data_IF_261084436403
#
_entry.id   IF_261084436403
#
_cell.length_a   1.000
_cell.length_b   1.000
_cell.length_c   1.000
_cell.angle_alpha   90.00
_cell.angle_beta   90.00
_cell.angle_gamma   90.00
#
_symmetry.space_group_name_H-M   'P 1'
#
loop_
_entity.id
_entity.type
_entity.pdbx_description
1 polymer ?
#
# COMPACT_ATOMS: atom_id res chain seq x y z
N UNK A 1 22.24 -51.33 -50.42
CA UNK A 1 20.90 -51.42 -50.76
C UNK A 1 19.75 -50.76 -49.63
N UNK A 2 19.46 -49.37 -49.84
CA UNK A 2 18.39 -48.98 -50.55
C UNK A 2 17.15 -49.20 -49.18
N UNK A 3 17.05 -47.37 -49.07
CA UNK A 3 15.41 -46.85 -48.98
C UNK A 3 14.58 -47.48 -48.41
N UNK A 4 13.66 -46.67 -47.88
CA UNK A 4 12.94 -45.44 -47.41
C UNK A 4 12.07 -45.63 -46.08
N UNK A 5 12.01 -44.08 -45.72
CA UNK A 5 11.10 -42.70 -45.80
C UNK A 5 9.62 -42.63 -45.49
N UNK A 6 9.22 -42.39 -44.54
CA UNK A 6 8.23 -41.46 -44.32
C UNK A 6 6.96 -42.36 -43.94
N UNK A 7 5.20 -40.95 -43.64
CA UNK A 7 5.08 -40.48 -42.43
C UNK A 7 3.64 -40.56 -42.29
N UNK A 8 3.39 -40.23 -41.04
CA UNK A 8 2.46 -39.19 -40.87
C UNK A 8 1.98 -38.61 -39.26
N UNK A 9 1.93 -36.96 -39.34
CA UNK A 9 2.03 -36.09 -38.22
C UNK A 9 0.18 -36.38 -38.43
N UNK A 10 -0.48 -36.87 -37.68
CA UNK A 10 -1.95 -36.60 -37.41
C UNK A 10 -2.15 -35.32 -36.67
N UNK A 11 -2.26 -34.51 -37.41
CA UNK A 11 -3.02 -32.59 -36.62
C UNK A 11 -4.09 -33.52 -36.35
N UNK A 12 -4.30 -32.97 -35.08
CA UNK A 12 -5.97 -32.58 -33.69
C UNK A 12 -5.57 -31.48 -33.50
N UNK A 13 -6.17 -30.46 -34.15
CA UNK A 13 -6.04 -28.80 -33.46
C UNK A 13 -7.65 -29.29 -32.76
N UNK A 14 -7.75 -29.17 -31.51
CA UNK A 14 -9.03 -28.94 -30.73
C UNK A 14 -8.59 -27.74 -29.96
N UNK A 15 -9.15 -26.61 -30.40
CA UNK A 15 -9.52 -25.15 -29.74
C UNK A 15 -10.33 -25.67 -29.24
N UNK A 16 -10.14 -25.53 -27.56
CA UNK A 16 -11.56 -25.29 -26.68
C UNK A 16 -11.70 -24.14 -26.22
N UNK A 17 -13.05 -23.21 -26.51
CA UNK A 17 -12.99 -21.68 -26.35
C UNK A 17 -13.34 -21.41 -25.01
N UNK A 18 -12.80 -20.44 -25.19
CA UNK A 18 -13.06 -19.39 -23.86
C UNK A 18 -14.50 -19.41 -23.24
N UNK A 19 -14.34 -20.00 -21.19
CA UNK A 19 -15.18 -19.67 -20.66
C UNK A 19 -14.47 -18.75 -19.70
N UNK A 20 -14.23 -17.42 -19.96
CA UNK A 20 -13.92 -16.05 -19.14
C UNK A 20 -14.77 -16.16 -18.00
N UNK A 21 -15.07 -16.94 -16.75
CA UNK A 21 -15.96 -16.80 -15.73
C UNK A 21 -14.72 -15.38 -14.76
N UNK A 22 -15.61 -14.37 -15.44
CA UNK A 22 -15.41 -13.04 -14.51
C UNK A 22 -16.56 -13.70 -13.18
N UNK A 23 -15.64 -14.28 -11.94
CA UNK A 23 -16.39 -13.93 -10.63
C UNK A 23 -16.29 -12.12 -10.53
N UNK A 24 -17.71 -11.91 -10.58
CA UNK A 24 -18.22 -10.54 -9.89
C UNK A 24 -18.06 -10.80 -8.58
N UNK A 25 -17.07 -10.05 -7.41
CA UNK A 25 -16.77 -10.07 -6.70
C UNK A 25 -18.09 -9.15 -5.94
N UNK A 26 -19.23 -9.59 -6.07
CA UNK A 26 -20.33 -8.66 -5.23
C UNK A 26 -19.84 -8.13 -4.12
N UNK A 27 -19.68 -7.04 -3.24
CA UNK A 27 -19.41 -6.64 -2.46
C UNK A 27 -21.31 -6.45 -1.34
N UNK A 28 -20.92 -7.51 -0.76
CA UNK A 28 -22.34 -7.16 0.46
C UNK A 28 -22.30 -6.51 1.12
N UNK A 29 -23.24 -5.22 0.61
CA UNK A 29 -23.65 -4.28 1.35
C UNK A 29 -24.24 -4.86 2.99
N UNK A 30 -23.06 -5.06 3.65
CA UNK A 30 -23.02 -4.57 5.35
C UNK A 30 -23.78 -3.94 6.07
N UNK A 31 -24.99 -4.01 6.54
CA UNK A 31 -25.97 -3.01 7.08
C UNK A 31 -24.85 -2.50 8.36
N UNK A 32 -24.81 -1.22 8.40
CA UNK A 32 -24.00 -0.48 9.44
C UNK A 32 -25.07 -0.05 10.56
N UNK A 33 -24.91 0.28 11.48
CA UNK A 33 -25.50 0.37 12.96
C UNK A 33 -24.77 1.25 14.02
N UNK A 34 -25.40 2.39 14.05
CA UNK A 34 -25.48 3.29 15.12
C UNK A 34 -26.33 2.32 16.59
N UNK A 35 -25.10 2.08 17.42
CA UNK A 35 -25.20 2.10 19.14
C UNK A 35 -25.45 3.03 20.19
N UNK A 36 -26.05 2.76 21.39
CA UNK A 36 -26.13 3.77 22.36
C UNK A 36 -24.48 4.35 22.15
N UNK A 37 -24.40 5.66 22.27
CA UNK A 37 -23.27 6.37 22.50
C UNK A 37 -22.10 6.66 21.64
N UNK A 38 -22.74 7.14 21.05
CA UNK A 38 -22.23 7.27 19.08
C UNK A 38 -21.20 6.11 18.51
N UNK A 39 -21.29 4.86 19.26
CA UNK A 39 -20.36 3.90 18.44
C UNK A 39 -21.54 3.25 16.87
N UNK A 40 -20.36 3.43 16.15
CA UNK A 40 -20.75 2.85 14.68
C UNK A 40 -20.28 1.65 14.33
N UNK A 41 -20.97 0.42 13.55
CA UNK A 41 -20.20 -1.08 13.46
C UNK A 41 -21.15 -1.86 12.25
N UNK A 42 -20.37 -2.38 11.60
CA UNK A 42 -20.86 -3.68 10.86
C UNK A 42 -20.78 -4.46 10.89
N UNK A 43 -20.22 -4.75 12.15
CA UNK A 43 -19.99 -6.61 12.41
C UNK A 43 -21.00 -7.13 13.44
N UNK A 44 -21.84 -6.49 14.30
CA UNK A 44 -23.20 -7.11 14.34
C UNK A 44 -24.19 -8.19 13.75
N UNK A 45 -24.30 -8.94 13.94
CA UNK A 45 -25.80 -9.59 13.59
C UNK A 45 -26.90 -8.53 13.68
N UNK A 46 -28.18 -8.93 12.89
CA UNK A 46 -29.50 -8.11 12.83
C UNK A 46 -29.71 -8.47 14.90
N UNK A 47 -30.12 -9.37 15.04
CA UNK A 47 -30.40 -9.99 16.29
C UNK A 47 -29.56 -8.98 17.53
N UNK A 48 -28.30 -8.82 17.22
CA UNK A 48 -27.43 -8.47 18.46
C UNK A 48 -27.13 -7.30 18.43
N UNK A 49 -27.66 -6.32 17.41
CA UNK A 49 -27.97 -5.23 16.97
C UNK A 49 -28.77 -4.84 18.04
N UNK A 50 -30.16 -5.23 17.82
CA UNK A 50 -31.70 -5.46 18.35
C UNK A 50 -31.17 -5.20 19.93
N UNK A 51 -31.21 -6.38 20.41
CA UNK A 51 -30.34 -6.67 21.68
C UNK A 51 -29.59 -5.44 22.39
N UNK A 52 -28.74 -5.11 22.20
CA UNK A 52 -27.61 -4.54 22.12
C UNK A 52 -28.35 -2.84 21.90
N UNK A 53 -29.77 -2.46 21.13
CA UNK A 53 -30.56 -1.31 20.91
C UNK A 53 -29.62 -0.65 20.43
N UNK A 54 -29.45 -1.22 19.22
CA UNK A 54 -28.42 -0.37 17.84
C UNK A 54 -29.16 -0.34 16.94
N UNK A 55 -29.15 0.86 15.88
CA UNK A 55 -30.61 1.06 15.00
C UNK A 55 -29.82 0.85 14.00
N UNK A 56 -30.63 0.29 12.98
CA UNK A 56 -29.74 0.04 11.43
C UNK A 56 -29.87 1.18 10.71
N UNK A 57 -28.50 1.35 9.57
CA UNK A 57 -28.62 2.81 9.50
C UNK A 57 -28.44 1.91 7.85
N UNK A 58 -29.64 1.91 7.02
CA UNK A 58 -29.59 1.38 5.36
C UNK A 58 -29.70 2.68 5.39
N UNK A 59 -28.70 2.64 3.93
CA UNK A 59 -27.75 3.27 2.92
C UNK A 59 -28.57 4.44 2.63
N UNK A 60 -28.47 5.90 3.28
CA UNK A 60 -28.34 6.97 2.26
C UNK A 60 -27.17 6.46 1.11
N UNK A 61 -27.21 6.93 -0.25
CA UNK A 61 -25.97 6.30 -1.10
C UNK A 61 -24.65 7.09 -0.29
N UNK A 62 -24.09 6.30 -0.33
CA UNK A 62 -22.43 6.65 -0.22
C UNK A 62 -22.05 7.22 -1.44
N UNK A 63 -21.96 8.70 -1.97
CA UNK A 63 -21.29 9.22 -2.84
C UNK A 63 -20.08 9.37 -2.31
N UNK A 64 -19.36 8.46 -3.03
CA UNK A 64 -17.86 8.53 -3.35
C UNK A 64 -18.08 9.47 -4.19
N UNK A 65 -17.17 10.68 -3.37
CA UNK A 65 -16.69 12.07 -4.15
C UNK A 65 -15.17 11.58 -4.78
N UNK A 66 -15.20 10.96 -6.02
CA UNK A 66 -13.79 10.59 -6.47
C UNK A 66 -13.38 12.25 -7.21
N UNK A 67 -12.23 12.66 -5.96
CA UNK A 67 -11.87 13.54 -6.22
C UNK A 67 -10.92 13.63 -7.33
N UNK A 68 -11.30 14.57 -8.56
CA UNK A 68 -10.64 14.62 -9.66
C UNK A 68 -9.27 14.11 -9.59
N UNK A 69 -8.90 13.65 -10.12
CA UNK A 69 -7.15 13.05 -10.64
C UNK A 69 -7.21 13.94 -11.68
N UNK A 70 -6.53 15.05 -10.61
CA UNK A 70 -5.13 16.12 -11.47
C UNK A 70 -4.50 15.12 -12.18
N UNK A 71 -4.73 14.72 -13.97
CA UNK A 71 -4.25 14.53 -14.72
C UNK A 71 -2.94 15.22 -14.90
N UNK A 72 -1.68 15.15 -14.71
CA UNK A 72 -0.47 15.74 -15.19
C UNK A 72 -0.66 16.29 -15.98
N UNK A 73 -0.68 17.65 -16.70
CA UNK A 73 -0.65 18.18 -17.44
C UNK A 73 0.41 18.10 -18.06
N UNK A 74 1.11 17.27 -19.08
CA UNK A 74 2.17 17.07 -19.39
C UNK A 74 2.84 18.90 -19.96
N UNK A 75 4.29 18.74 -19.68
CA UNK A 75 4.80 20.12 -19.97
C UNK A 75 5.60 19.75 -21.45
N UNK A 76 4.86 20.24 -22.46
CA UNK A 76 5.35 20.02 -23.55
C UNK A 76 5.30 21.32 -24.05
N UNK A 77 6.11 22.44 -24.39
CA UNK A 77 6.08 23.45 -24.66
C UNK A 77 6.09 23.45 -26.38
N UNK A 78 5.77 24.81 -26.60
CA UNK A 78 6.18 25.41 -28.15
C UNK A 78 5.04 26.08 -29.06
N UNK A 79 4.46 26.86 -29.12
CA UNK A 79 4.61 27.64 -30.29
C UNK A 79 3.05 28.19 -31.09
N UNK A 80 2.44 28.98 -30.87
CA UNK A 80 1.93 29.50 -31.81
C UNK A 80 0.52 29.54 -32.08
N UNK A 81 -0.18 30.75 -32.47
CA UNK A 81 -1.53 31.13 -33.43
C UNK A 81 -2.75 31.02 -33.19
N UNK A 82 -3.46 32.25 -32.76
CA UNK A 82 -4.60 32.55 -33.10
C UNK A 82 -6.26 31.71 -33.18
N UNK A 83 -7.13 32.24 -31.97
CA UNK A 83 -8.53 32.09 -32.70
C UNK A 83 -9.39 31.87 -31.71
N UNK A 84 -10.22 32.91 -31.74
CA UNK A 84 -11.39 33.24 -31.02
C UNK A 84 -12.43 32.56 -30.33
N UNK A 85 -12.95 32.40 -29.01
CA UNK A 85 -14.07 31.36 -28.61
C UNK A 85 -14.74 32.31 -27.86
N UNK A 86 -15.61 33.55 -27.72
CA UNK A 86 -15.75 33.90 -26.55
C UNK A 86 -17.46 33.42 -26.38
N UNK A 87 -17.69 32.97 -24.65
CA UNK A 87 -19.06 32.69 -24.20
C UNK A 87 -18.76 33.24 -22.73
N UNK A 88 -19.41 34.03 -22.05
CA UNK A 88 -20.27 34.72 -21.23
C UNK A 88 -19.82 33.75 -19.69
N UNK A 89 -19.77 35.14 -19.26
CA UNK A 89 -19.95 35.30 -17.56
C UNK A 89 -21.20 34.89 -17.15
N UNK A 90 -21.59 34.82 -16.18
CA UNK A 90 -22.39 35.48 -14.92
C UNK A 90 -21.94 35.98 -13.60
N UNK A 91 -21.81 37.89 -13.95
CA UNK A 91 -21.12 38.04 -12.83
C UNK A 91 -22.46 37.77 -11.77
N UNK A 92 -22.53 37.34 -10.33
CA UNK A 92 -22.92 37.70 -8.98
C UNK A 92 -21.80 37.70 -8.59
N UNK A 93 -22.31 39.27 -7.39
CA UNK A 93 -21.11 39.54 -6.59
C UNK A 93 -21.98 38.96 -5.07
N UNK A 94 -21.96 37.56 -4.91
CA UNK A 94 -21.84 37.19 -2.98
C UNK A 94 -20.65 37.35 -2.90
N UNK A 95 -20.03 38.26 -1.85
CA UNK A 95 -18.46 37.88 -0.79
C UNK A 95 -18.85 36.20 -0.85
N UNK A 96 -17.52 35.62 -1.13
CA UNK A 96 -17.39 34.51 -0.77
C UNK A 96 -17.28 34.66 0.85
N UNK A 97 -18.23 34.32 1.67
CA UNK A 97 -18.73 33.90 2.68
C UNK A 97 -17.15 33.23 3.16
N UNK A 98 -16.18 34.15 4.20
CA UNK A 98 -14.88 33.22 4.90
C UNK A 98 -15.28 31.86 5.07
N UNK A 99 -14.43 30.73 3.95
CA UNK A 99 -13.94 29.41 4.22
C UNK A 99 -14.64 29.11 5.73
N UNK A 100 -15.67 28.19 6.15
CA UNK A 100 -15.99 27.36 7.23
C UNK A 100 -14.54 26.30 6.85
N UNK A 101 -13.02 26.65 6.55
CA UNK A 101 -12.27 25.38 6.67
C UNK A 101 -11.45 26.34 8.06
N UNK A 102 -12.32 26.68 8.82
CA UNK A 102 -12.02 26.68 10.47
C UNK A 102 -12.32 25.39 11.25
N UNK A 103 -12.52 24.34 11.14
CA UNK A 103 -12.44 23.03 11.55
C UNK A 103 -11.51 22.33 11.28
N UNK A 104 -10.20 22.23 12.31
CA UNK A 104 -9.22 21.77 12.63
C UNK A 104 -7.94 21.85 11.74
N UNK A 105 -7.18 23.29 10.99
CA UNK A 105 -5.76 23.46 11.18
C UNK A 105 -5.14 23.20 12.50
N UNK A 106 -4.40 22.37 12.59
CA UNK A 106 -3.23 21.55 13.45
C UNK A 106 -2.44 23.20 13.23
N UNK A 107 -2.33 23.44 14.69
CA UNK A 107 -1.31 24.73 14.94
C UNK A 107 -0.04 24.50 14.47
N UNK A 108 1.21 25.14 14.05
CA UNK A 108 2.34 24.87 13.25
C UNK A 108 3.13 24.51 14.51
N UNK A 109 3.06 25.31 15.89
CA UNK A 109 3.86 24.37 16.31
C UNK A 109 4.02 22.93 17.32
N UNK A 110 2.19 22.91 16.90
CA UNK A 110 2.37 21.36 17.29
C UNK A 110 2.20 20.18 16.15
N UNK A 111 2.34 20.66 14.93
CA UNK A 111 2.58 20.27 13.89
C UNK A 111 4.42 20.14 13.62
N UNK A 112 5.21 20.70 14.38
CA UNK A 112 6.59 20.41 14.36
C UNK A 112 7.09 19.44 15.43
N UNK A 113 6.32 19.85 16.42
CA UNK A 113 6.41 18.76 17.69
C UNK A 113 6.46 17.48 17.37
N UNK A 114 5.41 17.11 16.38
CA UNK A 114 5.10 15.93 16.47
C UNK A 114 5.80 15.38 15.13
N UNK A 115 6.58 16.07 14.23
CA UNK A 115 7.83 15.99 13.17
C UNK A 115 8.62 15.96 13.74
N UNK A 116 9.50 16.47 14.87
CA UNK A 116 10.29 16.22 15.60
C UNK A 116 10.66 14.64 16.42
N UNK A 117 8.95 14.46 16.97
CA UNK A 117 9.30 13.39 17.70
C UNK A 117 8.73 11.99 16.75
N UNK A 118 8.08 12.20 15.93
CA UNK A 118 8.08 11.15 14.62
C UNK A 118 9.78 10.07 14.21
N UNK A 119 10.58 12.11 14.16
CA UNK A 119 12.12 11.45 13.82
C UNK A 119 12.43 11.23 14.81
N UNK A 120 12.51 11.49 15.98
CA UNK A 120 13.61 10.86 17.26
C UNK A 120 13.25 9.41 17.32
N UNK A 121 11.78 9.00 17.11
CA UNK A 121 11.01 7.43 17.09
C UNK A 121 12.00 6.38 16.09
N UNK A 122 11.42 7.30 14.79
CA UNK A 122 12.65 6.87 13.52
C UNK A 122 14.02 6.12 13.57
N UNK A 123 14.67 7.59 13.87
CA UNK A 123 16.02 7.44 14.35
C UNK A 123 16.50 6.47 15.37
N UNK A 124 15.41 6.15 16.52
CA UNK A 124 15.58 5.22 17.63
C UNK A 124 15.47 3.77 17.22
N UNK A 125 14.43 3.41 16.09
CA UNK A 125 14.02 2.28 15.79
C UNK A 125 15.43 1.61 14.30
N UNK A 126 15.94 2.90 14.01
CA UNK A 126 16.64 2.45 13.00
C UNK A 126 17.99 2.54 13.59
N UNK A 127 18.55 3.14 14.27
CA UNK A 127 19.76 2.28 15.34
C UNK A 127 19.58 0.63 15.94
N UNK A 128 18.15 0.84 16.40
CA UNK A 128 18.31 -0.91 16.84
C UNK A 128 18.27 -1.56 15.54
N UNK A 129 17.69 -1.22 14.76
CA UNK A 129 18.10 -2.00 13.73
C UNK A 129 18.88 -2.46 12.65
N UNK A 130 20.08 -1.31 12.78
CA UNK A 130 21.61 -1.01 12.53
C UNK A 130 22.29 -2.10 13.77
N UNK A 131 21.83 -1.73 14.81
CA UNK A 131 22.63 -2.82 16.03
C UNK A 131 22.33 -4.45 15.66
N UNK A 132 21.03 -4.44 15.20
CA UNK A 132 20.72 -5.87 14.79
C UNK A 132 21.46 -6.88 13.41
N UNK A 133 21.31 -5.74 12.48
CA UNK A 133 21.89 -5.99 11.69
C UNK A 133 23.55 -6.38 11.64
N UNK A 134 24.58 -5.57 12.28
CA UNK A 134 25.60 -5.65 12.80
C UNK A 134 25.82 -6.90 13.70
N UNK A 135 24.65 -7.55 14.51
CA UNK A 135 25.30 -8.73 14.86
C UNK A 135 24.82 -9.96 14.23
N UNK A 136 23.98 -10.22 13.73
CA UNK A 136 23.66 -11.03 12.22
C UNK A 136 24.86 -11.07 11.66
N UNK A 137 25.31 -9.99 11.01
CA UNK A 137 26.13 -9.79 10.07
C UNK A 137 27.87 -10.32 11.01
N UNK A 138 28.33 -10.28 12.10
CA UNK A 138 29.06 -10.82 12.93
C UNK A 138 28.79 -12.23 13.33
N UNK A 139 27.73 -12.61 13.15
CA UNK A 139 27.60 -14.24 13.29
C UNK A 139 27.57 -14.82 11.89
N UNK A 140 27.56 -14.39 11.09
CA UNK A 140 27.53 -14.58 9.45
C UNK A 140 28.73 -14.56 9.11
N UNK A 141 29.46 -14.31 9.69
CA UNK A 141 31.37 -14.31 9.46
C UNK A 141 31.40 -14.40 8.48
N UNK A 142 31.03 -13.51 7.82
CA UNK A 142 31.75 -13.12 5.66
C UNK A 142 31.15 -14.52 5.25
N UNK A 143 29.52 -15.16 5.50
CA UNK A 143 29.07 -16.28 5.04
C UNK A 143 30.08 -17.65 5.44
N UNK A 144 30.92 -17.88 6.73
CA UNK A 144 31.73 -18.90 7.56
C UNK A 144 31.04 -18.58 8.72
N UNK A 145 30.16 -18.59 8.94
CA UNK A 145 29.47 -18.53 10.65
C UNK A 145 30.09 -19.78 11.12
N UNK A 146 30.66 -20.20 12.63
CA UNK A 146 30.96 -20.97 13.29
C UNK A 146 30.13 -22.16 12.87
N UNK A 147 30.63 -23.44 12.95
CA UNK A 147 29.97 -24.45 12.25
C UNK A 147 29.69 -25.33 13.98
N UNK A 148 28.35 -25.10 14.02
CA UNK A 148 27.62 -26.28 16.20
C UNK A 148 28.18 -27.28 15.47
N UNK A 149 28.31 -27.81 17.17
CA UNK A 149 28.30 -29.19 17.20
C UNK A 149 27.64 -30.77 16.84
N UNK A 150 26.47 -29.87 16.72
CA UNK A 150 25.10 -30.28 16.31
C UNK A 150 24.63 -30.59 14.43
N UNK A 151 26.04 -29.84 13.41
CA UNK A 151 25.32 -29.40 12.09
C UNK A 151 26.81 -30.75 11.89
N UNK A 152 26.44 -31.41 12.23
CA UNK A 152 27.41 -32.60 11.51
C UNK A 152 27.56 -33.06 10.31
N UNK A 153 26.18 -32.67 9.56
CA UNK A 153 25.96 -32.91 7.86
C UNK A 153 26.24 -31.39 7.64
N UNK A 154 26.54 -31.76 6.36
CA UNK A 154 27.22 -30.04 5.54
C UNK A 154 26.07 -29.26 4.66
N UNK A 155 24.95 -30.07 4.82
CA UNK A 155 23.39 -29.47 3.73
C UNK A 155 22.95 -28.73 5.22
N UNK A 156 23.04 -29.01 6.40
CA UNK A 156 22.54 -28.38 7.09
C UNK A 156 23.11 -27.16 7.85
N UNK A 157 24.53 -27.10 7.73
CA UNK A 157 25.42 -25.63 7.73
C UNK A 157 24.63 -24.42 6.70
N UNK A 158 24.69 -25.40 5.35
CA UNK A 158 24.75 -24.60 3.85
C UNK A 158 22.90 -23.57 4.08
N UNK A 159 22.31 -24.87 4.33
CA UNK A 159 20.40 -24.36 4.93
C UNK A 159 20.74 -23.02 5.71
N UNK A 160 21.23 -23.20 7.10
CA UNK A 160 21.54 -22.09 7.94
C UNK A 160 22.24 -21.21 7.39
N UNK A 161 23.65 -21.31 6.63
CA UNK A 161 23.94 -20.04 6.03
C UNK A 161 23.24 -19.66 5.06
N UNK A 162 22.53 -19.81 4.46
CA UNK A 162 21.27 -19.18 3.46
C UNK A 162 20.28 -18.71 3.91
N UNK A 163 19.99 -19.22 4.59
CA UNK A 163 18.53 -18.44 6.07
C UNK A 163 19.24 -17.25 6.88
N UNK A 164 20.48 -17.31 7.23
CA UNK A 164 21.26 -16.35 8.28
C UNK A 164 21.49 -15.05 6.76
N UNK A 165 22.01 -15.58 5.49
CA UNK A 165 22.07 -14.25 4.35
C UNK A 165 20.48 -13.66 4.18
N UNK A 166 19.66 -14.28 4.00
CA UNK A 166 18.33 -13.81 3.85
C UNK A 166 17.37 -13.45 4.65
N UNK A 167 18.14 -13.87 5.93
CA UNK A 167 17.82 -12.39 7.19
C UNK A 167 17.94 -11.44 7.26
N UNK A 168 19.68 -11.28 6.87
CA UNK A 168 20.31 -10.07 6.60
C UNK A 168 19.64 -9.17 5.55
N UNK A 169 19.63 -9.93 4.32
CA UNK A 169 19.16 -9.31 3.55
C UNK A 169 17.45 -8.75 3.44
N UNK A 170 16.75 -9.38 4.54
CA UNK A 170 15.35 -8.76 5.13
C UNK A 170 15.89 -7.57 5.84
N UNK A 171 16.78 -7.54 6.71
CA UNK A 171 16.90 -6.48 7.61
C UNK A 171 17.71 -5.42 6.75
N UNK A 172 18.69 -5.30 6.15
CA UNK A 172 18.98 -4.32 4.94
C UNK A 172 17.33 -3.34 4.52
N UNK A 173 16.49 -4.40 3.92
CA UNK A 173 15.69 -3.77 3.48
C UNK A 173 14.73 -3.01 4.26
N UNK A 174 14.64 -3.32 5.77
CA UNK A 174 13.43 -2.68 6.87
C UNK A 174 14.72 -1.61 6.80
N UNK A 175 16.19 -1.38 6.87
CA UNK A 175 17.05 -0.51 7.57
C UNK A 175 16.63 1.21 5.92
N UNK A 176 16.49 0.05 5.01
CA UNK A 176 16.36 1.21 3.77
C UNK A 176 14.94 1.60 3.50
N UNK A 177 13.95 0.64 4.31
CA UNK A 177 12.59 1.29 4.30
C UNK A 177 12.65 2.61 5.49
N UNK A 178 13.19 2.38 6.32
CA UNK A 178 13.17 3.57 7.09
C UNK A 178 13.85 4.70 7.10
N UNK A 179 15.17 4.21 6.39
CA UNK A 179 15.64 5.71 5.73
C UNK A 179 15.11 6.34 4.94
N UNK A 180 13.92 5.68 4.20
CA UNK A 180 12.98 6.30 2.72
C UNK A 180 12.34 7.29 4.19
N UNK A 181 11.59 6.80 4.90
CA UNK A 181 10.78 7.47 6.14
C UNK A 181 11.65 8.86 6.86
N UNK A 182 12.58 8.71 7.18
CA UNK A 182 13.36 9.86 7.58
C UNK A 182 13.27 11.03 6.27
N UNK A 183 13.64 10.28 4.98
CA UNK A 183 13.97 11.16 4.07
C UNK A 183 12.33 12.19 4.00
N UNK A 184 11.46 11.59 4.32
CA UNK A 184 10.14 12.04 3.78
C UNK A 184 9.91 13.31 5.14
N UNK A 185 10.38 13.29 6.04
CA UNK A 185 10.19 14.08 7.29
C UNK A 185 10.59 15.32 6.52
N UNK A 186 9.73 16.73 6.62
CA UNK A 186 10.64 18.09 7.05
C UNK A 186 11.93 18.16 7.84
N UNK A 187 13.03 18.79 6.38
CA UNK A 187 14.20 19.04 6.83
C UNK A 187 14.52 19.84 8.89
N UNK A 188 15.62 19.24 9.54
CA UNK A 188 15.50 20.17 10.81
C UNK A 188 15.70 20.93 10.91
#
# INVERSE_FOLDING_TARGET
MSTTFLPRVLRTTMAMALVAGATAASAQERPVYRCPGNLYTDQYSPKEAAELGCKTLDGAPVTVVQSPVRRPASSGGGGGGGGEGAAARPASGAAPAARASGEMRVDPAQQRARDSDARRILEAELRKEEERLAALQKDYNQGEPERRGDERNFARYQERVAEMKASIARKEADIAALKRELAKLPAP
#
